data_IF_832492763063
#
_entry.id   IF_832492763063
#
_cell.length_a   1.000
_cell.length_b   1.000
_cell.length_c   1.000
_cell.angle_alpha   90.00
_cell.angle_beta   90.00
_cell.angle_gamma   90.00
#
_symmetry.space_group_name_H-M   'P 1'
#
loop_
_entity.id
_entity.type
_entity.pdbx_description
1 polymer ?
#
# COMPACT_ATOMS: atom_id res chain seq x y z
N UNK A 1 42.75 47.87 -15.91
CA UNK A 1 41.12 47.80 -16.04
C UNK A 1 40.62 46.28 -15.67
N UNK A 2 40.46 45.99 -14.49
CA UNK A 2 39.68 44.84 -13.64
C UNK A 2 38.52 44.45 -14.22
N UNK A 3 38.03 43.15 -15.03
CA UNK A 3 37.00 42.92 -15.39
C UNK A 3 36.36 41.39 -14.68
N UNK A 4 35.53 42.05 -13.88
CA UNK A 4 34.68 40.91 -12.47
C UNK A 4 33.90 40.30 -13.22
N UNK A 5 34.02 39.11 -13.82
CA UNK A 5 33.16 38.08 -14.06
C UNK A 5 31.82 37.76 -12.76
N UNK A 6 31.16 38.16 -12.75
CA UNK A 6 29.96 37.40 -11.82
C UNK A 6 29.21 36.28 -11.93
N UNK A 7 29.99 35.15 -11.61
CA UNK A 7 28.80 34.02 -12.09
C UNK A 7 27.97 34.17 -10.66
N UNK A 8 26.76 33.79 -11.07
CA UNK A 8 25.65 33.94 -10.39
C UNK A 8 25.43 32.23 -10.34
N UNK A 9 25.85 30.92 -9.27
CA UNK A 9 25.20 29.88 -9.56
C UNK A 9 24.14 29.88 -8.46
N UNK A 10 22.96 29.51 -9.12
CA UNK A 10 21.96 29.31 -8.29
C UNK A 10 22.12 28.08 -8.17
N UNK A 11 22.21 27.27 -6.34
CA UNK A 11 22.12 26.21 -5.82
C UNK A 11 20.51 26.11 -6.27
N UNK A 12 20.27 25.12 -6.70
CA UNK A 12 18.58 24.60 -7.29
C UNK A 12 19.42 23.50 -5.79
N UNK A 13 18.36 23.72 -4.58
CA UNK A 13 18.34 22.61 -3.70
C UNK A 13 17.25 21.62 -4.23
N UNK A 14 17.84 20.17 -4.52
CA UNK A 14 17.16 18.89 -5.00
C UNK A 14 16.79 18.68 -3.55
N UNK A 15 15.56 18.86 -3.05
CA UNK A 15 14.47 17.90 -1.71
C UNK A 15 14.37 16.76 -2.67
N UNK A 16 15.34 15.36 -2.55
CA UNK A 16 14.68 14.84 -2.77
C UNK A 16 14.08 14.11 -1.06
N UNK A 17 12.88 13.56 -1.14
CA UNK A 17 12.08 13.48 -0.67
C UNK A 17 12.45 11.33 -0.20
N UNK A 18 13.67 11.74 1.09
CA UNK A 18 14.07 10.67 1.23
C UNK A 18 13.47 9.37 1.56
N UNK A 19 14.03 8.41 0.27
CA UNK A 19 13.47 7.15 0.36
C UNK A 19 14.09 6.64 1.55
N UNK A 20 13.35 6.60 2.65
CA UNK A 20 14.47 5.89 3.67
C UNK A 20 15.11 4.48 3.18
N UNK A 21 16.47 4.56 3.00
CA UNK A 21 17.05 3.16 2.48
C UNK A 21 17.17 2.38 4.18
N UNK A 22 17.01 2.96 4.66
CA UNK A 22 17.29 2.34 6.33
C UNK A 22 16.20 1.17 6.01
N UNK A 23 16.83 0.13 6.43
CA UNK A 23 15.86 -1.18 6.57
C UNK A 23 14.74 -1.27 7.31
N UNK A 24 13.81 -1.74 7.36
CA UNK A 24 12.73 -1.43 7.91
C UNK A 24 12.63 -2.80 8.88
N UNK A 25 12.70 -2.43 10.48
CA UNK A 25 12.45 -3.85 11.55
C UNK A 25 11.12 -4.29 11.71
N UNK A 26 10.90 -5.30 11.10
CA UNK A 26 9.73 -6.30 11.01
C UNK A 26 9.45 -6.68 12.55
N UNK A 27 8.44 -6.01 13.03
CA UNK A 27 8.31 -6.53 14.33
C UNK A 27 7.86 -8.06 15.12
N UNK A 28 7.99 -8.63 16.21
CA UNK A 28 8.60 -9.46 16.82
C UNK A 28 7.81 -10.97 16.19
N UNK A 29 6.65 -10.29 16.64
CA UNK A 29 4.85 -10.92 16.24
C UNK A 29 4.52 -10.89 14.87
N UNK A 30 5.75 -10.05 13.47
CA UNK A 30 4.28 -9.78 12.35
C UNK A 30 4.15 -11.23 12.10
N UNK A 31 5.18 -12.42 12.28
CA UNK A 31 4.53 -13.96 11.47
C UNK A 31 3.38 -14.49 11.80
N UNK A 32 3.21 -14.28 13.13
CA UNK A 32 1.85 -14.59 14.62
C UNK A 32 0.31 -13.62 13.28
N UNK A 33 0.79 -12.28 13.14
CA UNK A 33 -0.65 -11.65 12.80
C UNK A 33 -0.35 -11.90 11.55
N UNK A 34 0.50 -12.40 10.45
CA UNK A 34 0.05 -13.17 9.02
C UNK A 34 -0.62 -14.13 9.22
N UNK A 35 -0.40 -14.72 10.16
CA UNK A 35 -1.13 -16.28 10.15
C UNK A 35 -2.60 -16.17 10.35
N UNK A 36 -2.95 -15.28 11.54
CA UNK A 36 -4.16 -14.87 11.64
C UNK A 36 -4.71 -14.02 10.70
N UNK A 37 -3.95 -12.79 9.57
CA UNK A 37 -4.51 -12.81 9.14
C UNK A 37 -5.23 -13.35 8.14
N UNK A 38 -4.45 -14.33 7.82
CA UNK A 38 -4.85 -15.38 6.28
C UNK A 38 -5.85 -16.15 6.74
N UNK A 39 -5.63 -16.62 7.96
CA UNK A 39 -6.82 -17.67 8.66
C UNK A 39 -8.19 -16.85 8.89
N UNK A 40 -8.24 -15.81 8.77
CA UNK A 40 -9.39 -14.65 9.30
C UNK A 40 -10.70 -15.03 7.86
N UNK A 41 -11.78 -14.91 7.84
CA UNK A 41 -12.67 -15.10 7.08
C UNK A 41 -13.01 -13.60 6.11
N UNK A 42 -13.02 -13.34 5.47
CA UNK A 42 -12.84 -11.44 4.35
C UNK A 42 -14.22 -11.79 4.03
N UNK A 43 -14.35 -10.35 3.67
CA UNK A 43 -15.74 -10.17 2.88
C UNK A 43 -17.20 -10.47 3.41
N UNK A 44 -16.53 -10.53 5.15
CA UNK A 44 -18.02 -11.02 5.69
C UNK A 44 -18.72 -9.60 6.97
N UNK A 45 -19.86 -9.68 6.74
CA UNK A 45 -20.68 -8.13 7.61
C UNK A 45 -19.63 -8.31 8.66
N UNK A 46 -18.78 -6.98 9.04
CA UNK A 46 -18.60 -6.73 10.03
C UNK A 46 -19.12 -4.77 10.58
N UNK A 47 -19.46 -4.52 11.62
CA UNK A 47 -19.21 -3.15 11.94
C UNK A 47 -20.44 -2.44 10.77
N UNK A 48 -19.57 -1.38 9.76
CA UNK A 48 -20.79 -0.68 8.74
C UNK A 48 -20.41 -1.50 7.27
N UNK A 49 -19.61 -2.97 7.11
CA UNK A 49 -19.64 -3.23 6.01
C UNK A 49 -20.47 -4.08 5.98
N UNK A 50 -21.67 -3.97 4.87
CA UNK A 50 -22.53 -4.88 4.88
C UNK A 50 -22.00 -6.94 4.54
N UNK A 51 -20.70 -6.68 4.23
CA UNK A 51 -20.40 -8.03 3.05
C UNK A 51 -20.56 -8.16 1.96
N UNK A 52 -19.48 -9.38 1.20
CA UNK A 52 -19.72 -8.95 -0.30
C UNK A 52 -21.33 -9.58 -0.81
N UNK A 53 -21.76 -8.59 -1.80
CA UNK A 53 -23.18 -8.96 -2.27
C UNK A 53 -23.24 -10.32 -3.31
N UNK A 54 -22.14 -10.65 -3.84
CA UNK A 54 -22.05 -11.63 -4.77
C UNK A 54 -21.03 -12.34 -3.83
N UNK A 55 -21.83 -13.59 -3.30
CA UNK A 55 -21.01 -14.81 -2.62
C UNK A 55 -19.85 -15.28 -3.21
N UNK A 56 -20.39 -15.37 -5.05
CA UNK A 56 -19.49 -15.94 -5.88
C UNK A 56 -18.03 -15.47 -5.93
N UNK A 57 -17.90 -14.72 -5.57
CA UNK A 57 -16.61 -13.41 -5.54
C UNK A 57 -16.03 -13.82 -4.66
N UNK A 58 -16.49 -13.89 -2.83
CA UNK A 58 -15.82 -13.66 -2.03
C UNK A 58 -14.86 -15.10 -1.97
N UNK A 59 -14.67 -16.18 -2.54
CA UNK A 59 -13.31 -16.77 -2.44
C UNK A 59 -12.10 -16.06 -3.53
N UNK A 60 -12.66 -15.33 -5.03
CA UNK A 60 -11.96 -15.38 -5.80
C UNK A 60 -11.30 -13.83 -5.16
N UNK A 61 -11.93 -12.88 -4.15
CA UNK A 61 -11.07 -11.36 -3.45
C UNK A 61 -10.42 -12.09 -2.18
N UNK A 62 -10.83 -13.02 -1.61
CA UNK A 62 -10.07 -13.29 -0.31
C UNK A 62 -8.75 -14.08 -1.16
N UNK A 63 -8.08 -14.72 -1.91
CA UNK A 63 -7.62 -15.29 -2.50
C UNK A 63 -6.48 -14.26 -2.81
N UNK A 64 -7.33 -13.37 -3.55
CA UNK A 64 -6.19 -12.09 -3.87
C UNK A 64 -5.56 -11.01 -2.74
N UNK A 65 -6.25 -10.95 -1.55
CA UNK A 65 -6.32 -10.59 -0.65
C UNK A 65 -5.07 -11.37 0.32
N UNK A 66 -5.08 -12.99 0.58
CA UNK A 66 -4.50 -14.10 0.68
C UNK A 66 -2.92 -13.48 -0.01
N UNK A 67 -3.13 -13.77 -0.95
CA UNK A 67 -1.36 -13.50 -1.82
C UNK A 67 -0.88 -12.05 -2.05
N UNK A 68 -1.39 -10.63 -0.95
CA UNK A 68 -0.85 -10.00 -1.14
C UNK A 68 -0.24 -9.47 0.50
N UNK A 69 -1.41 -10.72 0.98
CA UNK A 69 -0.54 -10.76 3.04
C UNK A 69 0.79 -11.89 2.44
N UNK A 70 0.92 -12.79 2.22
CA UNK A 70 1.93 -13.88 1.58
C UNK A 70 3.10 -12.79 0.82
N UNK A 71 2.92 -12.14 -0.23
CA UNK A 71 4.10 -11.09 -0.70
C UNK A 71 4.51 -9.95 0.28
N UNK A 72 3.62 -9.89 1.25
CA UNK A 72 4.23 -8.91 2.67
C UNK A 72 5.05 -10.03 4.18
N UNK A 73 4.35 -10.90 3.70
CA UNK A 73 5.33 -11.64 4.50
C UNK A 73 6.85 -12.11 4.39
N UNK A 74 7.00 -12.63 3.01
CA UNK A 74 7.97 -12.70 2.34
C UNK A 74 9.23 -11.83 1.68
N UNK A 75 8.57 -10.39 1.91
CA UNK A 75 9.20 -9.41 2.19
C UNK A 75 9.75 -9.07 4.07
N UNK A 76 9.14 -9.12 4.99
CA UNK A 76 9.36 -9.05 6.54
C UNK A 76 10.64 -10.31 6.68
N UNK A 77 10.12 -11.87 6.30
CA UNK A 77 11.13 -12.57 6.36
C UNK A 77 12.75 -12.26 5.24
N UNK A 78 12.42 -11.54 4.66
CA UNK A 78 13.67 -11.44 3.90
C UNK A 78 14.91 -10.74 4.43
N UNK A 79 16.41 -11.14 4.52
CA UNK A 79 17.50 -10.29 4.96
C UNK A 79 17.07 -9.12 5.08
N UNK A 80 16.91 -8.02 4.20
CA UNK A 80 16.69 -6.73 4.35
C UNK A 80 15.10 -6.02 4.17
N UNK A 81 14.02 -6.00 4.70
CA UNK A 81 13.08 -5.63 4.62
C UNK A 81 13.22 -4.00 4.36
N UNK A 82 12.63 -3.64 3.46
CA UNK A 82 12.38 -1.95 2.90
C UNK A 82 11.17 -1.27 2.87
N UNK A 83 10.59 0.01 3.36
CA UNK A 83 9.79 0.74 2.49
C UNK A 83 9.36 0.25 1.41
N UNK A 84 10.57 0.45 0.44
CA UNK A 84 10.56 0.29 -0.90
C UNK A 84 9.93 -1.29 -1.38
N UNK A 85 10.19 -1.96 -0.89
CA UNK A 85 9.64 -3.36 -1.28
C UNK A 85 8.23 -3.40 -0.38
N UNK A 86 8.08 -3.01 0.17
CA UNK A 86 6.18 -3.28 0.94
C UNK A 86 6.03 -2.21 -0.49
N UNK A 87 6.28 -1.25 -0.68
CA UNK A 87 5.21 -0.46 -1.48
C UNK A 87 4.92 -0.99 -2.95
N UNK A 88 6.50 -1.54 -3.31
CA UNK A 88 6.16 -2.78 -4.95
C UNK A 88 4.91 -3.65 -4.12
N UNK A 89 4.63 -4.07 -3.45
CA UNK A 89 3.94 -5.40 -2.95
C UNK A 89 2.73 -4.98 -3.17
N UNK A 90 2.37 -3.72 -2.30
CA UNK A 90 1.37 -2.84 -2.52
C UNK A 90 0.71 -2.80 -3.61
N UNK A 91 1.45 -2.02 -4.87
CA UNK A 91 0.93 -1.93 -6.43
C UNK A 91 0.90 -3.68 -6.87
N UNK A 92 1.36 -4.59 -6.46
CA UNK A 92 1.52 -6.32 -7.55
C UNK A 92 -0.11 -6.03 -6.62
N UNK A 93 -0.39 -6.21 -5.62
CA UNK A 93 -1.30 -6.61 -4.77
C UNK A 93 -2.53 -5.94 -5.25
N UNK A 94 -2.71 -4.47 -5.43
CA UNK A 94 -4.19 -4.36 -6.00
C UNK A 94 -4.11 -4.33 -7.17
N UNK A 95 -3.26 -4.61 -8.28
CA UNK A 95 -3.48 -4.94 -9.23
C UNK A 95 -3.81 -6.29 -9.67
N UNK A 96 -3.59 -6.97 -8.55
CA UNK A 96 -4.97 -8.51 -8.90
C UNK A 96 -6.17 -8.52 -9.14
N UNK A 97 -6.88 -7.37 -8.62
CA UNK A 97 -8.17 -7.07 -8.50
C UNK A 97 -8.25 -6.00 -10.55
N UNK A 98 -7.55 -5.91 -10.86
CA UNK A 98 -7.89 -4.76 -12.17
C UNK A 98 -8.51 -5.48 -13.33
N UNK A 99 -8.50 -6.93 -13.47
CA UNK A 99 -9.92 -8.01 -14.03
C UNK A 99 -11.20 -8.07 -13.20
N UNK A 100 -11.10 -8.01 -12.15
CA UNK A 100 -12.38 -8.12 -11.57
C UNK A 100 -12.53 -6.85 -10.63
N UNK A 101 -12.09 -5.45 -11.25
CA UNK A 101 -12.15 -4.06 -10.36
C UNK A 101 -13.81 -3.78 -10.75
N UNK A 102 -14.48 -4.08 -11.70
CA UNK A 102 -15.71 -3.97 -12.08
C UNK A 102 -17.02 -4.66 -11.09
N UNK A 103 -16.30 -5.64 -10.74
CA UNK A 103 -17.05 -6.32 -9.76
C UNK A 103 -17.29 -5.83 -8.09
N UNK A 104 -16.03 -5.05 -7.65
CA UNK A 104 -16.20 -4.30 -6.43
C UNK A 104 -17.07 -3.05 -6.78
N UNK A 105 -18.06 -3.28 -5.69
CA UNK A 105 -18.90 -2.12 -5.60
C UNK A 105 -17.82 -1.07 -4.37
N UNK A 106 -18.43 0.18 -3.81
CA UNK A 106 -17.32 1.14 -3.63
C UNK A 106 -17.31 0.27 -1.88
N UNK A 107 -18.15 -0.18 -1.44
CA UNK A 107 -17.81 -0.48 0.01
C UNK A 107 -16.64 -1.79 -0.20
N UNK A 108 -17.02 -2.39 -0.99
CA UNK A 108 -15.85 -4.17 -1.16
C UNK A 108 -14.26 -3.23 -1.65
N UNK A 109 -14.34 -2.17 -2.56
CA UNK A 109 -13.19 -1.28 -2.85
C UNK A 109 -12.36 -0.96 -1.50
N UNK A 110 -13.35 -0.14 -0.52
CA UNK A 110 -13.19 0.14 1.23
C UNK A 110 -12.34 -1.00 1.78
N UNK A 111 -13.13 -2.12 1.83
CA UNK A 111 -12.90 -3.20 2.44
C UNK A 111 -11.33 -3.76 1.88
N UNK A 112 -11.15 -3.92 0.92
CA UNK A 112 -9.88 -4.23 0.06
C UNK A 112 -9.27 -3.03 1.18
N UNK A 113 -8.64 -1.74 0.90
CA UNK A 113 -8.18 -1.34 0.81
C UNK A 113 -7.45 -1.16 2.65
N UNK A 114 -8.95 -1.54 3.47
CA UNK A 114 -8.49 -1.77 4.96
C UNK A 114 -8.18 -3.07 5.01
N UNK A 115 -8.01 -3.68 4.44
CA UNK A 115 -7.20 -4.78 3.91
C UNK A 115 -5.63 -4.31 4.00
N UNK A 116 -5.41 -3.91 3.02
CA UNK A 116 -3.95 -3.66 3.12
C UNK A 116 -3.43 -2.56 4.09
N UNK A 117 -4.17 -1.85 4.60
CA UNK A 117 -3.76 -1.22 5.87
C UNK A 117 -3.94 -1.90 7.03
N UNK A 118 -4.35 -2.84 7.19
CA UNK A 118 -3.79 -4.09 7.83
C UNK A 118 -2.88 -4.52 8.05
N UNK A 119 -2.37 -5.03 6.25
CA UNK A 119 -0.71 -5.49 6.51
C UNK A 119 0.12 -4.33 6.07
N UNK A 120 -0.21 -3.38 6.45
CA UNK A 120 0.61 -2.21 6.49
C UNK A 120 1.04 -1.94 8.28
N UNK A 121 0.01 -2.04 9.09
CA UNK A 121 0.22 -2.38 10.44
C UNK A 121 0.59 -3.52 10.75
N UNK A 122 0.63 -4.47 10.20
CA UNK A 122 1.44 -5.46 11.08
C UNK A 122 3.09 -5.37 10.65
N UNK A 123 3.24 -4.84 9.69
CA UNK A 123 4.82 -4.91 9.53
C UNK A 123 5.33 -3.13 9.46
N UNK A 124 4.77 -2.14 10.01
CA UNK A 124 5.28 -0.64 10.55
C UNK A 124 5.04 -0.21 9.73
N UNK A 125 4.62 -0.52 8.49
CA UNK A 125 4.27 0.47 7.07
C UNK A 125 3.83 1.51 7.55
N UNK A 126 3.61 3.16 7.60
CA UNK A 126 3.50 4.38 7.85
C UNK A 126 2.05 4.51 6.89
N UNK A 127 2.93 4.44 5.69
CA UNK A 127 1.95 5.37 4.20
C UNK A 127 1.80 4.28 3.28
N UNK A 128 0.80 4.19 2.32
CA UNK A 128 1.00 3.83 1.31
C UNK A 128 1.12 4.53 -0.34
N UNK A 129 1.99 5.75 -0.05
CA UNK A 129 2.03 6.59 -1.25
C UNK A 129 1.14 6.81 -1.81
N UNK A 130 0.06 6.38 -1.64
CA UNK A 130 -0.95 7.19 -2.47
C UNK A 130 -1.83 6.10 -3.12
N UNK A 131 -1.21 4.88 -3.03
CA UNK A 131 -2.14 4.17 -3.83
C UNK A 131 -3.23 3.56 -3.56
N UNK A 132 -3.85 3.43 -2.44
CA UNK A 132 -4.82 2.88 -1.85
C UNK A 132 -5.70 3.84 -2.28
N UNK A 133 -5.71 4.82 -2.10
CA UNK A 133 -6.12 6.32 -3.09
C UNK A 133 -6.56 5.67 -4.16
N UNK A 134 -5.89 5.83 -5.02
CA UNK A 134 -5.80 5.32 -6.53
C UNK A 134 -6.16 4.08 -6.67
N UNK A 135 -6.04 3.18 -6.02
CA UNK A 135 -7.18 2.01 -6.58
C UNK A 135 -8.31 2.43 -5.62
N UNK A 136 -8.67 3.21 -5.04
CA UNK A 136 -10.33 3.27 -4.54
C UNK A 136 -10.73 4.56 -4.88
N UNK A 137 -10.28 5.55 -5.86
CA UNK A 137 -10.87 6.98 -6.75
C UNK A 137 -10.37 7.07 -7.67
N UNK A 138 -9.29 5.99 -8.18
CA UNK A 138 -8.73 6.28 -9.66
C UNK A 138 -7.73 7.72 -9.40
N UNK A 139 -8.13 8.23 -8.24
CA UNK A 139 -6.63 9.27 -8.38
C UNK A 139 -6.02 9.42 -6.95
N UNK A 140 -5.18 9.80 -6.31
CA UNK A 140 -4.82 10.69 -5.04
C UNK A 140 -5.17 12.21 -5.03
N UNK A 141 -6.28 12.19 -3.78
CA UNK A 141 -6.85 13.14 -3.58
C UNK A 141 -5.49 14.73 -3.10
N UNK A 142 -4.15 13.58 -2.46
CA UNK A 142 -3.40 15.00 -1.89
C UNK A 142 -2.69 15.26 -2.97
N UNK A 143 -2.57 15.16 -4.48
CA UNK A 143 -1.74 15.49 -5.51
C UNK A 143 -2.19 16.50 -5.86
N UNK A 144 -3.94 16.78 -5.62
CA UNK A 144 -4.53 18.02 -6.02
C UNK A 144 -4.35 19.33 -5.10
N UNK A 145 -4.05 19.13 -4.19
CA UNK A 145 -4.18 20.08 -3.22
C UNK A 145 -2.51 20.52 -3.20
N UNK A 146 -1.32 19.62 -3.13
CA UNK A 146 -0.08 20.22 -3.71
C UNK A 146 0.26 21.21 -4.65
N UNK A 147 -1.07 21.44 -5.91
CA UNK A 147 -0.56 22.25 -6.94
C UNK A 147 -1.21 23.44 -6.83
N UNK A 148 -1.44 24.40 -5.66
CA UNK A 148 -2.10 25.47 -5.27
C UNK A 148 -1.24 25.93 -4.17
#
# INVERSE_FOLDING_TARGET
MTKYIKIFVLFLTLSACGQNTNGMKTPENANEKFAEFIAKKKFIAKNHYAGIADEKMRPIFTEKVNRAAADFKNVAESENPTEKKYQEKIKIGLSRFAEVYMELDTEDRERVCTYFEELMDIVGLESSNGQLNRFMYGFDPNEMTNKN
#
